data_IF_821379723384
#
_entry.id   IF_821379723384
#
_cell.length_a   1.000
_cell.length_b   1.000
_cell.length_c   1.000
_cell.angle_alpha   90.00
_cell.angle_beta   90.00
_cell.angle_gamma   90.00
#
_symmetry.space_group_name_H-M   'P 1'
#
loop_
_entity.id
_entity.type
_entity.pdbx_description
1 polymer ?
#
# COMPACT_ATOMS: atom_id res chain seq x y z
N UNK A 1 -5.83 4.65 0.86
CA UNK A 1 -7.17 3.74 1.18
C UNK A 1 -8.28 4.67 2.27
N UNK A 2 -7.84 5.21 3.07
CA UNK A 2 -8.99 6.15 3.74
C UNK A 2 -9.90 6.84 3.07
N UNK A 3 -9.44 7.44 2.11
CA UNK A 3 -9.95 8.47 0.64
C UNK A 3 -11.40 7.61 -0.10
N UNK A 4 -10.65 5.88 -0.50
CA UNK A 4 -11.11 5.39 -1.16
C UNK A 4 -12.35 4.77 -0.05
N UNK A 5 -11.83 4.54 0.95
CA UNK A 5 -12.87 3.70 1.71
C UNK A 5 -14.46 4.98 2.38
N UNK A 6 -14.14 6.15 2.50
CA UNK A 6 -14.63 6.94 2.26
C UNK A 6 -15.65 7.58 1.51
N UNK A 7 -15.38 7.29 0.22
CA UNK A 7 -15.97 6.98 -1.14
C UNK A 7 -16.81 6.77 -1.35
N UNK A 8 -16.59 5.11 -0.74
CA UNK A 8 -17.38 3.72 -0.67
C UNK A 8 -18.24 3.98 0.64
N UNK A 9 -18.19 4.28 1.21
CA UNK A 9 -19.29 4.88 2.57
C UNK A 9 -20.40 6.03 2.12
N UNK A 10 -19.87 6.70 1.39
CA UNK A 10 -20.35 7.97 0.92
C UNK A 10 -21.77 7.33 0.03
N UNK A 11 -21.57 6.53 -0.85
CA UNK A 11 -22.45 5.44 -1.63
C UNK A 11 -21.56 4.93 -3.12
N UNK A 12 -20.40 5.34 -3.22
CA UNK A 12 -19.70 5.12 -4.90
C UNK A 12 -20.10 3.22 -4.51
N UNK A 13 -19.60 3.01 -5.51
CA UNK A 13 -19.80 1.37 -5.29
C UNK A 13 -18.38 0.57 -5.16
N UNK A 14 -17.80 1.10 -6.36
CA UNK A 14 -16.00 1.07 -6.63
C UNK A 14 -15.69 1.94 -6.72
N UNK A 15 -14.10 2.24 -6.07
CA UNK A 15 -13.06 3.31 -6.04
C UNK A 15 -11.86 2.65 -6.37
N UNK A 16 -11.34 3.52 -7.68
CA UNK A 16 -9.93 3.53 -8.18
C UNK A 16 -8.87 3.74 -7.57
N UNK A 17 -7.94 2.95 -6.79
CA UNK A 17 -6.63 3.68 -6.23
C UNK A 17 -5.68 3.28 -6.98
N UNK A 18 -5.10 4.65 -7.26
CA UNK A 18 -3.50 4.70 -7.78
C UNK A 18 -2.34 4.91 -6.81
N UNK A 19 -1.89 3.92 -6.77
CA UNK A 19 -0.32 4.53 -5.51
C UNK A 19 1.02 3.93 -7.43
N UNK A 20 1.28 5.52 -7.62
CA UNK A 20 2.83 5.88 -8.73
C UNK A 20 3.47 6.32 -8.14
N UNK A 21 4.98 5.36 -8.30
CA UNK A 21 6.21 6.21 -7.36
C UNK A 21 7.07 6.03 -8.89
N UNK A 22 7.34 7.82 -8.98
CA UNK A 22 8.44 7.94 -9.98
C UNK A 22 9.79 8.08 -9.52
N UNK A 23 10.68 7.51 -10.23
CA UNK A 23 12.29 7.60 -9.29
C UNK A 23 12.27 9.31 -9.29
N UNK A 24 12.73 9.55 -8.41
CA UNK A 24 13.15 11.22 -8.02
C UNK A 24 14.45 11.20 -9.07
N UNK A 25 14.29 12.66 -9.76
CA UNK A 25 15.12 12.83 -11.26
C UNK A 25 16.42 13.89 -10.72
N UNK A 26 17.65 13.01 -11.19
CA UNK A 26 19.02 13.08 -11.19
C UNK A 26 19.43 14.74 -11.01
N UNK A 27 18.16 15.29 -11.25
CA UNK A 27 18.74 16.85 -10.92
C UNK A 27 18.50 17.34 -9.26
N UNK A 28 17.90 16.44 -8.85
CA UNK A 28 18.06 16.69 -7.29
C UNK A 28 18.64 16.10 -6.77
N UNK A 29 19.70 17.00 -6.12
CA UNK A 29 21.01 16.22 -5.45
C UNK A 29 20.43 15.93 -4.01
N UNK A 30 19.70 15.07 -3.92
CA UNK A 30 19.43 14.06 -1.95
C UNK A 30 20.25 13.03 -2.42
N UNK A 31 20.78 12.23 -1.02
CA UNK A 31 21.53 11.31 -0.67
C UNK A 31 20.07 10.03 -0.45
N UNK A 32 19.56 9.58 -1.49
CA UNK A 32 18.53 8.93 -1.41
C UNK A 32 18.75 7.64 -2.14
N UNK A 33 18.12 6.70 -1.97
CA UNK A 33 18.12 5.16 -2.95
C UNK A 33 16.85 4.94 -3.65
N UNK A 34 17.17 5.55 -4.64
CA UNK A 34 16.44 5.63 -6.03
C UNK A 34 15.72 4.51 -6.72
N UNK A 35 14.33 4.41 -6.74
CA UNK A 35 14.19 3.14 -7.44
C UNK A 35 14.05 3.32 -8.89
N UNK A 36 14.59 1.90 -9.54
CA UNK A 36 14.93 1.86 -10.97
C UNK A 36 14.48 2.01 -12.07
N UNK A 37 13.32 1.89 -12.13
CA UNK A 37 11.73 2.78 -12.96
C UNK A 37 10.53 3.35 -12.59
N UNK A 38 9.95 4.01 -13.32
CA UNK A 38 8.63 4.67 -12.45
C UNK A 38 7.61 3.52 -12.55
N UNK A 39 7.08 3.21 -11.23
CA UNK A 39 5.81 2.31 -11.40
C UNK A 39 4.72 2.82 -10.89
N UNK A 40 3.62 2.19 -11.52
CA UNK A 40 2.13 2.22 -11.28
C UNK A 40 1.21 1.16 -10.41
N UNK A 41 0.72 0.88 -9.38
CA UNK A 41 0.08 0.13 -9.50
C UNK A 41 -1.53 0.38 -9.07
N UNK A 42 -2.53 0.21 -9.35
CA UNK A 42 -3.72 0.87 -9.75
C UNK A 42 -4.83 -0.62 -9.12
N UNK A 43 -5.28 -0.35 -7.96
CA UNK A 43 -6.55 -1.47 -7.35
C UNK A 43 -7.54 -0.83 -7.25
N UNK A 44 -8.39 -1.64 -8.26
CA UNK A 44 -10.00 -1.48 -7.49
C UNK A 44 -10.73 -2.47 -6.59
N UNK A 45 -10.96 -0.95 -5.69
CA UNK A 45 -11.58 -1.42 -4.27
C UNK A 45 -13.04 -1.05 -4.47
N UNK A 46 -13.68 -2.37 -3.79
CA UNK A 46 -15.49 -2.55 -3.16
C UNK A 46 -15.36 -2.81 -2.00
N UNK A 47 -16.66 -2.37 -1.53
CA UNK A 47 -17.27 -2.95 -0.50
C UNK A 47 -17.23 -4.66 -0.02
N UNK A 48 -16.52 -4.59 0.76
CA UNK A 48 -16.38 -5.86 1.28
C UNK A 48 -15.68 -5.91 2.51
N UNK A 49 -15.42 -7.63 2.90
CA UNK A 49 -14.39 -8.11 4.32
C UNK A 49 -13.35 -8.93 4.00
N UNK A 50 -12.94 -8.93 2.36
CA UNK A 50 -11.72 -9.90 2.15
C UNK A 50 -10.41 -9.48 2.32
N UNK A 51 -10.38 -8.45 2.83
CA UNK A 51 -9.23 -7.84 3.41
C UNK A 51 -9.84 -7.08 4.51
N UNK A 52 -8.80 -6.85 5.83
CA UNK A 52 -8.30 -5.97 6.55
C UNK A 52 -7.22 -5.21 7.21
N UNK A 53 -7.21 -4.13 6.85
CA UNK A 53 -6.14 -3.11 7.07
C UNK A 53 -6.77 -2.91 8.57
N UNK A 54 -5.02 -2.56 9.30
CA UNK A 54 -5.04 -2.59 10.84
C UNK A 54 -4.17 -1.34 11.24
N UNK A 55 -4.08 -0.71 11.84
CA UNK A 55 -2.41 0.19 12.34
C UNK A 55 -2.10 -0.82 13.91
N UNK A 56 -0.94 -0.97 13.65
CA UNK A 56 -0.40 -1.50 14.63
C UNK A 56 1.12 -1.16 14.40
N UNK A 57 1.58 -0.99 16.39
CA UNK A 57 2.82 -0.83 16.81
C UNK A 57 4.07 -1.52 16.50
N UNK A 58 3.24 -2.99 17.04
CA UNK A 58 4.04 -3.92 17.57
C UNK A 58 3.75 -5.09 16.18
N UNK A 59 3.36 -4.78 15.26
CA UNK A 59 3.25 -5.52 14.48
C UNK A 59 4.63 -6.28 14.18
N UNK A 60 4.30 -7.92 14.49
CA UNK A 60 5.81 -8.92 13.41
C UNK A 60 5.24 -9.09 11.82
N UNK A 61 4.65 -9.00 10.85
CA UNK A 61 4.29 -8.91 10.18
C UNK A 61 5.41 -8.67 9.21
N UNK A 62 6.09 -9.13 7.89
CA UNK A 62 6.94 -9.18 6.99
C UNK A 62 6.83 -7.83 6.62
N UNK A 63 7.63 -6.77 6.80
CA UNK A 63 7.54 -5.11 5.99
C UNK A 63 7.94 -5.49 4.47
N UNK A 64 7.32 -4.43 4.27
CA UNK A 64 6.97 -4.02 2.42
C UNK A 64 7.92 -2.82 2.32
N UNK A 65 9.09 -2.84 2.22
CA UNK A 65 9.98 -1.69 2.29
C UNK A 65 9.92 -1.05 0.21
N UNK A 66 9.08 -1.75 -0.12
CA UNK A 66 8.73 -1.58 -2.10
C UNK A 66 8.10 -1.09 -2.79
N UNK A 67 7.42 -0.08 -1.82
CA UNK A 67 6.46 0.92 -1.58
C UNK A 67 5.44 0.33 -2.05
N UNK A 68 4.61 0.54 -3.41
CA UNK A 68 3.68 0.88 -4.62
C UNK A 68 3.93 -0.78 -5.22
N UNK A 69 4.98 -0.95 -5.61
CA UNK A 69 5.88 -2.53 -6.46
C UNK A 69 5.56 -3.16 -5.53
N UNK A 70 6.12 -3.43 -3.92
CA UNK A 70 6.08 -4.29 -3.53
C UNK A 70 4.15 -4.71 -2.76
N UNK A 71 3.59 -3.92 -3.02
CA UNK A 71 1.78 -4.03 -2.47
C UNK A 71 1.60 -5.03 -3.91
N UNK A 72 1.62 -4.43 -5.36
CA UNK A 72 1.74 -5.22 -6.32
C UNK A 72 1.99 -6.75 -6.10
N UNK A 73 3.22 -6.88 -5.74
CA UNK A 73 3.81 -8.18 -5.67
C UNK A 73 3.29 -8.83 -5.10
N UNK A 74 2.90 -8.57 -3.46
CA UNK A 74 2.57 -9.23 -2.45
C UNK A 74 0.84 -9.66 -2.59
N UNK A 75 0.01 -8.55 -3.37
CA UNK A 75 -1.09 -9.18 -3.82
C UNK A 75 -0.65 -10.34 -5.08
N UNK A 76 -0.22 -9.97 -6.34
CA UNK A 76 0.15 -11.16 -7.22
C UNK A 76 0.85 -12.22 -6.73
N UNK A 77 1.52 -12.23 -5.48
CA UNK A 77 2.44 -13.48 -5.32
C UNK A 77 1.62 -14.28 -4.50
N UNK A 78 -0.32 -13.71 -4.01
CA UNK A 78 -1.05 -14.64 -3.43
C UNK A 78 -0.80 -14.35 -1.75
N UNK A 79 0.10 -13.47 -1.48
CA UNK A 79 0.37 -13.44 0.04
C UNK A 79 -1.18 -12.84 0.85
N UNK A 80 -1.20 -13.45 2.06
CA UNK A 80 -2.51 -13.41 2.57
C UNK A 80 -2.44 -12.54 4.19
N UNK A 81 -0.59 -12.06 4.10
CA UNK A 81 -0.28 -11.42 5.58
C UNK A 81 0.81 -10.47 4.75
N UNK A 82 1.00 -9.05 5.14
CA UNK A 82 2.17 -8.40 4.97
C UNK A 82 1.63 -7.07 5.43
N UNK A 83 2.75 -6.15 6.20
CA UNK A 83 2.93 -4.52 6.90
C UNK A 83 3.34 -3.43 6.12
N UNK A 84 2.70 -2.36 5.51
CA UNK A 84 3.53 -1.22 4.86
C UNK A 84 3.75 0.06 5.94
N UNK A 85 4.89 0.43 5.58
CA UNK A 85 5.14 1.63 6.46
C UNK A 85 4.19 2.37 6.90
N UNK A 86 4.21 3.58 7.90
CA UNK A 86 3.84 4.63 8.52
C UNK A 86 4.52 6.02 8.18
N UNK A 87 3.78 7.28 8.29
CA UNK A 87 4.83 8.38 8.53
C UNK A 87 5.12 8.27 9.35
N UNK A 88 4.64 7.52 10.75
CA UNK A 88 5.54 7.87 11.73
C UNK A 88 5.60 6.26 12.61
N UNK A 89 7.13 5.84 11.95
CA UNK A 89 7.81 4.12 12.75
C UNK A 89 7.88 4.47 14.28
N UNK A 90 7.75 3.74 15.46
CA UNK A 90 7.67 1.69 14.65
C UNK A 90 6.14 1.38 14.06
N UNK A 91 5.15 2.66 13.99
CA UNK A 91 3.98 2.29 13.57
C UNK A 91 3.72 1.83 12.03
N UNK A 92 3.16 0.76 11.86
CA UNK A 92 2.84 -0.07 10.36
C UNK A 92 1.00 -0.27 10.01
N UNK A 93 0.87 -0.48 8.57
CA UNK A 93 -0.30 -0.89 8.30
C UNK A 93 -0.29 -2.39 8.18
N UNK A 94 -0.84 -3.23 8.90
CA UNK A 94 -0.96 -4.45 8.64
C UNK A 94 -2.62 -4.89 7.98
N UNK A 95 -1.75 -5.64 6.74
CA UNK A 95 -2.89 -5.97 5.37
C UNK A 95 -3.14 -7.15 5.87
N UNK A 96 -4.06 -8.03 5.68
CA UNK A 96 -4.81 -9.48 6.20
C UNK A 96 -6.04 -9.34 5.49
N UNK A 97 -5.81 -10.58 4.98
CA UNK A 97 -6.81 -11.49 3.96
C UNK A 97 -7.73 -12.45 5.28
N UNK A 98 -8.74 -11.78 4.70
CA UNK A 98 -9.76 -12.55 5.85
C UNK A 98 -10.09 -14.01 5.09
N UNK A 99 -10.21 -15.16 5.26
CA UNK A 99 -10.15 -16.60 5.28
C UNK A 99 -11.73 -16.79 5.48
#
# INVERSE_FOLDING_TARGET
MLDAWLMLQDGSERALVLYANDPLDAQYDVDIDRGPFALACALLVHKGTDWRLCLDTNSSAPLNEDGSAGVCARLLGGHTQWATLTNQPPARWTWTRQT
#
